data_IF_101588039142
#
_entry.id   IF_101588039142
#
_cell.length_a   1.000
_cell.length_b   1.000
_cell.length_c   1.000
_cell.angle_alpha   90.00
_cell.angle_beta   90.00
_cell.angle_gamma   90.00
#
_symmetry.space_group_name_H-M   'P 1'
#
loop_
_entity.id
_entity.type
_entity.pdbx_description
1 polymer ?
#
# COMPACT_ATOMS: atom_id res chain seq x y z
N UNK A 1 -0.69 4.49 -28.77
CA UNK A 1 -1.31 4.36 -27.35
C UNK A 1 -2.39 5.01 -27.14
N UNK A 2 -3.94 5.11 -27.55
CA UNK A 2 -4.81 6.34 -27.26
C UNK A 2 -4.67 6.81 -26.17
N UNK A 3 -3.97 7.78 -25.70
CA UNK A 3 -4.11 8.64 -24.44
C UNK A 3 -5.42 9.90 -24.67
N UNK A 4 -6.05 9.22 -23.76
CA UNK A 4 -7.48 10.08 -23.43
C UNK A 4 -7.17 11.48 -23.19
N UNK A 5 -7.86 12.54 -23.46
CA UNK A 5 -7.53 13.79 -23.52
C UNK A 5 -8.09 14.33 -21.83
N UNK A 6 -7.32 14.43 -21.17
CA UNK A 6 -7.43 15.36 -20.15
C UNK A 6 -8.91 15.83 -19.95
N UNK A 7 -9.68 15.56 -19.29
CA UNK A 7 -11.31 16.17 -18.81
C UNK A 7 -11.68 14.58 -19.27
N UNK A 8 -11.79 13.44 -19.81
CA UNK A 8 -12.62 12.79 -20.33
C UNK A 8 -12.63 12.02 -18.53
N UNK A 9 -13.66 11.07 -18.41
CA UNK A 9 -14.58 10.65 -17.11
C UNK A 9 -13.50 9.06 -17.26
N UNK A 10 -12.60 8.34 -16.41
CA UNK A 10 -11.86 7.49 -16.41
C UNK A 10 -12.60 6.28 -15.56
N UNK A 11 -13.30 5.58 -16.59
CA UNK A 11 -13.90 4.32 -16.09
C UNK A 11 -12.61 3.29 -15.35
N UNK A 12 -13.30 2.91 -14.11
CA UNK A 12 -12.35 2.22 -12.82
C UNK A 12 -12.74 1.25 -12.61
N UNK A 13 -12.43 -0.25 -13.05
CA UNK A 13 -12.81 -1.38 -12.84
C UNK A 13 -12.94 -1.86 -11.45
N UNK A 14 -13.18 -2.19 -10.22
CA UNK A 14 -12.74 -3.00 -8.75
C UNK A 14 -13.74 -4.34 -8.98
N UNK A 15 -12.02 -5.19 -8.53
CA UNK A 15 -12.48 -6.75 -8.52
C UNK A 15 -11.96 -6.86 -6.82
N UNK A 16 -12.99 -7.62 -6.73
CA UNK A 16 -12.97 -8.42 -5.24
C UNK A 16 -12.93 -9.79 -5.46
N UNK A 17 -12.67 -9.95 -4.51
CA UNK A 17 -12.18 -11.78 -4.17
C UNK A 17 -13.52 -12.78 -4.41
N UNK A 18 -14.48 -12.08 -3.55
CA UNK A 18 -16.24 -12.62 -3.34
C UNK A 18 -16.93 -11.83 -3.25
N UNK A 19 -18.32 -12.34 -3.29
CA UNK A 19 -19.52 -11.59 -3.41
C UNK A 19 -19.82 -10.63 -1.97
N UNK A 20 -19.86 -10.89 -1.29
CA UNK A 20 -19.65 -10.41 -0.04
C UNK A 20 -19.06 -8.67 0.38
N UNK A 21 -17.71 -9.17 -0.38
CA UNK A 21 -16.65 -7.77 0.12
C UNK A 21 -16.86 -6.81 -0.79
N UNK A 22 -17.50 -7.20 -2.33
CA UNK A 22 -17.88 -6.83 -3.45
C UNK A 22 -19.03 -5.75 -2.83
N UNK A 23 -20.00 -6.83 -2.29
CA UNK A 23 -21.16 -5.52 -1.60
C UNK A 23 -21.36 -4.36 -0.22
N UNK A 24 -20.08 -5.21 0.56
CA UNK A 24 -19.54 -4.53 1.22
C UNK A 24 -18.84 -2.58 0.44
N UNK A 25 -18.03 -3.25 -0.61
CA UNK A 25 -17.28 -2.14 -1.55
C UNK A 25 -18.08 -1.40 -1.76
N UNK A 26 -19.27 -1.74 -2.52
CA UNK A 26 -20.45 -1.08 -3.41
C UNK A 26 -20.78 -0.01 -2.41
N UNK A 27 -21.57 -0.61 -1.51
CA UNK A 27 -21.97 0.21 -0.03
C UNK A 27 -20.65 1.58 0.14
N UNK A 28 -20.06 0.97 0.80
CA UNK A 28 -18.74 2.20 0.76
C UNK A 28 -18.12 3.66 0.18
N UNK A 29 -18.51 2.66 -1.75
CA UNK A 29 -18.41 3.78 -2.76
C UNK A 29 -19.32 4.30 -3.37
N UNK A 30 -20.67 3.96 -2.66
CA UNK A 30 -21.92 4.54 -2.87
C UNK A 30 -21.72 6.27 -2.84
N UNK A 31 -21.37 6.49 -1.76
CA UNK A 31 -20.98 8.51 -1.85
C UNK A 31 -19.97 8.74 -2.97
N UNK A 32 -19.56 8.10 -3.95
CA UNK A 32 -18.26 8.37 -4.51
C UNK A 32 -17.99 8.07 -6.16
N UNK A 33 -19.28 6.98 -6.43
CA UNK A 33 -19.53 6.99 -7.83
C UNK A 33 -20.33 7.85 -8.97
N UNK A 34 -19.77 8.58 -9.62
CA UNK A 34 -20.48 8.91 -10.94
C UNK A 34 -20.80 7.87 -11.96
N UNK A 35 -21.27 7.00 -11.97
CA UNK A 35 -21.23 5.88 -13.11
C UNK A 35 -19.92 5.84 -13.63
N UNK A 36 -18.63 6.08 -13.21
CA UNK A 36 -17.32 5.88 -13.69
C UNK A 36 -16.66 4.61 -12.87
N UNK A 37 -17.28 3.94 -11.87
CA UNK A 37 -16.76 2.44 -11.29
C UNK A 37 -17.81 1.48 -11.05
N UNK A 38 -17.07 0.61 -11.73
CA UNK A 38 -17.59 -0.64 -12.06
C UNK A 38 -17.01 -1.55 -10.99
N UNK A 39 -18.01 -2.98 -10.89
CA UNK A 39 -17.68 -3.76 -9.21
C UNK A 39 -17.81 -4.99 -9.77
N UNK A 40 -16.65 -6.12 -9.66
CA UNK A 40 -16.83 -7.21 -10.44
C UNK A 40 -16.18 -8.22 -9.24
N UNK A 41 -16.64 -9.44 -9.16
CA UNK A 41 -15.50 -10.24 -8.52
C UNK A 41 -14.57 -11.00 -9.46
N UNK A 42 -12.80 -11.46 -9.03
CA UNK A 42 -12.44 -11.90 -9.76
C UNK A 42 -12.55 -13.31 -10.16
N UNK A 43 -13.52 -14.34 -9.96
CA UNK A 43 -14.15 -15.80 -10.34
C UNK A 43 -14.38 -15.06 -12.03
N UNK A 44 -15.48 -14.29 -11.37
CA UNK A 44 -16.79 -13.97 -12.57
C UNK A 44 -16.00 -13.62 -14.10
N UNK A 45 -14.75 -12.79 -14.11
CA UNK A 45 -13.79 -12.05 -14.91
C UNK A 45 -13.95 -13.01 -16.27
N UNK A 46 -13.88 -14.07 -15.96
CA UNK A 46 -13.30 -15.31 -17.16
C UNK A 46 -13.88 -15.03 -18.57
N UNK A 47 -14.90 -14.74 -18.91
CA UNK A 47 -15.53 -14.55 -19.73
C UNK A 47 -16.45 -13.15 -20.54
N UNK A 48 -15.82 -12.19 -19.74
CA UNK A 48 -16.14 -10.74 -20.07
C UNK A 48 -15.03 -10.10 -20.57
N UNK A 49 -15.87 -8.87 -21.98
CA UNK A 49 -14.76 -7.99 -22.44
C UNK A 49 -14.92 -6.88 -21.56
N UNK A 50 -13.05 -7.11 -21.62
CA UNK A 50 -12.72 -5.94 -20.35
C UNK A 50 -12.34 -4.47 -20.99
N UNK A 51 -12.32 -4.70 -22.46
CA UNK A 51 -11.83 -3.28 -23.06
C UNK A 51 -12.34 -2.26 -22.36
N UNK A 52 -13.20 -2.14 -22.36
CA UNK A 52 -14.52 -1.00 -21.64
C UNK A 52 -13.62 0.24 -20.86
N UNK A 53 -13.07 -0.58 -19.90
CA UNK A 53 -12.38 -0.11 -18.88
C UNK A 53 -10.88 -0.06 -19.14
N UNK A 54 -10.72 1.73 -17.90
CA UNK A 54 -9.67 2.11 -18.41
C UNK A 54 -8.56 1.90 -17.58
N UNK A 55 -8.72 1.42 -16.15
CA UNK A 55 -8.02 1.39 -15.29
C UNK A 55 -9.13 -0.11 -14.20
N UNK A 56 -7.86 -1.31 -14.19
CA UNK A 56 -8.32 -2.53 -13.06
C UNK A 56 -7.48 -1.95 -11.75
N UNK A 57 -8.75 -2.27 -10.97
CA UNK A 57 -8.10 -2.60 -9.06
C UNK A 57 -8.36 -3.38 -8.43
N UNK A 58 -7.44 -4.39 -7.96
CA UNK A 58 -7.70 -5.56 -7.26
C UNK A 58 -7.73 -5.08 -6.13
N UNK A 59 -9.17 -5.56 -4.74
CA UNK A 59 -9.12 -5.32 -3.66
C UNK A 59 -8.97 -6.88 -2.53
N UNK A 60 -8.05 -6.83 -2.06
CA UNK A 60 -7.72 -7.81 -1.19
C UNK A 60 -7.81 -9.11 -1.59
N UNK A 61 -7.27 -9.44 -3.02
CA UNK A 61 -7.26 -10.77 -3.55
C UNK A 61 -6.88 -11.72 -2.65
N UNK A 62 -7.57 -13.28 -2.80
CA UNK A 62 -6.75 -14.59 -2.41
C UNK A 62 -5.75 -14.33 -3.14
N UNK A 63 -4.41 -15.45 -2.48
CA UNK A 63 -3.24 -16.32 -3.48
C UNK A 63 -3.99 -17.46 -4.39
N UNK A 64 -5.34 -18.17 -4.29
CA UNK A 64 -5.97 -19.25 -5.07
C UNK A 64 -6.04 -18.29 -6.14
N UNK A 65 -6.00 -16.67 -6.48
CA UNK A 65 -7.09 -16.15 -7.69
C UNK A 65 -5.69 -15.59 -8.10
N UNK A 66 -4.47 -15.75 -7.77
CA UNK A 66 -3.25 -15.30 -8.95
C UNK A 66 -3.24 -15.31 -10.14
N UNK A 67 -3.84 -16.53 -10.05
CA UNK A 67 -3.19 -17.16 -12.02
C UNK A 67 -4.88 -16.09 -12.34
N UNK A 68 -5.94 -16.21 -12.32
CA UNK A 68 -6.94 -15.36 -12.63
C UNK A 68 -6.29 -13.82 -12.73
N UNK A 69 -6.18 -13.59 -11.89
CA UNK A 69 -5.76 -12.51 -11.76
C UNK A 69 -4.54 -11.52 -12.65
N UNK A 70 -3.42 -13.20 -13.18
CA UNK A 70 -2.75 -12.65 -14.45
C UNK A 70 -3.09 -12.42 -15.79
N UNK A 71 -4.33 -13.59 -15.82
CA UNK A 71 -5.09 -13.11 -17.31
C UNK A 71 -5.72 -12.00 -17.39
N UNK A 72 -6.48 -11.38 -16.10
CA UNK A 72 -6.92 -10.26 -16.21
C UNK A 72 -6.08 -8.67 -16.77
N UNK A 73 -4.63 -9.46 -15.63
CA UNK A 73 -3.78 -7.76 -16.31
C UNK A 73 -3.14 -8.13 -17.64
N UNK A 74 -2.68 -9.48 -17.90
CA UNK A 74 -2.94 -9.47 -19.50
C UNK A 74 -3.24 -8.82 -20.57
N UNK A 75 -4.88 -9.12 -20.18
CA UNK A 75 -6.03 -8.21 -21.12
C UNK A 75 -5.95 -6.66 -21.00
N UNK A 76 -5.37 -6.29 -19.54
CA UNK A 76 -5.28 -5.25 -19.40
C UNK A 76 -4.48 -4.20 -20.25
N UNK A 77 -3.25 -5.16 -20.49
CA UNK A 77 -2.13 -4.43 -21.36
C UNK A 77 -2.00 -3.52 -22.64
N UNK A 78 -2.08 -2.24 -22.43
CA UNK A 78 -0.94 -1.41 -21.29
C UNK A 78 -1.71 -0.58 -20.66
N UNK A 79 -2.88 -0.71 -20.26
CA UNK A 79 -3.18 -0.21 -19.58
C UNK A 79 -3.53 -0.32 -18.12
N UNK A 80 -2.96 0.73 -17.26
CA UNK A 80 -3.11 0.42 -15.57
C UNK A 80 -3.72 -0.60 -14.69
N UNK A 81 -3.12 -1.14 -13.93
CA UNK A 81 -3.72 -2.12 -13.03
C UNK A 81 -2.74 -1.98 -11.58
N UNK A 82 -3.66 -2.27 -10.99
CA UNK A 82 -3.68 -1.86 -9.59
C UNK A 82 -3.88 -3.08 -8.10
N UNK A 83 -2.97 -3.63 -7.84
CA UNK A 83 -3.39 -4.43 -6.33
C UNK A 83 -3.42 -3.58 -4.75
N UNK A 84 -4.44 -3.46 -5.04
CA UNK A 84 -4.50 -3.51 -2.78
C UNK A 84 -4.70 -4.42 -2.19
N UNK A 85 -3.74 -4.89 -1.87
CA UNK A 85 -3.86 -6.39 -0.60
C UNK A 85 -3.72 -5.98 0.52
N UNK A 86 -4.29 -5.76 1.57
CA UNK A 86 -3.84 -5.88 2.94
C UNK A 86 -4.05 -7.44 3.56
N UNK A 87 -3.89 -8.28 3.57
CA UNK A 87 -4.17 -9.66 3.71
C UNK A 87 -2.77 -10.50 3.28
N UNK A 88 -2.32 -10.47 2.46
CA UNK A 88 -0.68 -10.74 1.77
C UNK A 88 0.08 -11.02 3.20
N UNK A 89 0.29 -11.84 4.19
CA UNK A 89 1.68 -11.92 5.02
C UNK A 89 2.72 -11.61 4.66
N UNK A 90 3.60 -11.16 5.50
CA UNK A 90 5.48 -11.41 5.10
C UNK A 90 5.69 -12.59 4.38
N UNK A 91 4.97 -13.72 5.30
CA UNK A 91 5.59 -14.86 4.98
C UNK A 91 5.16 -15.60 3.99
N UNK A 92 3.47 -15.22 3.67
CA UNK A 92 2.54 -16.25 2.28
C UNK A 92 3.77 -15.72 1.45
N UNK A 93 4.31 -14.66 0.89
CA UNK A 93 4.87 -14.27 -0.01
C UNK A 93 6.03 -15.48 -0.64
N UNK A 94 6.91 -15.62 0.33
CA UNK A 94 7.70 -17.01 -0.07
C UNK A 94 6.98 -18.31 -0.11
N UNK A 95 6.10 -18.47 -0.33
CA UNK A 95 5.11 -19.78 -0.75
C UNK A 95 4.82 -19.87 -2.23
N UNK A 96 4.61 -18.67 -3.25
CA UNK A 96 3.89 -18.22 -4.16
C UNK A 96 4.74 -18.86 -5.22
N UNK A 97 6.24 -19.52 -5.38
CA UNK A 97 6.68 -19.80 -6.59
C UNK A 97 6.44 -19.38 -7.17
N UNK A 98 6.49 -19.75 -8.77
CA UNK A 98 6.24 -18.99 -10.25
C UNK A 98 5.73 -18.10 -10.24
N UNK A 99 4.27 -17.67 -9.29
CA UNK A 99 3.80 -17.38 -9.53
C UNK A 99 4.53 -15.69 -8.50
N UNK A 100 5.92 -15.37 -7.70
CA UNK A 100 6.24 -14.98 -7.12
C UNK A 100 6.72 -13.74 -7.85
N UNK A 101 7.17 -13.83 -9.34
CA UNK A 101 7.82 -12.85 -10.26
C UNK A 101 6.53 -11.90 -10.85
N UNK A 102 5.16 -12.70 -10.67
CA UNK A 102 4.33 -11.64 -10.82
C UNK A 102 3.44 -10.84 -9.99
N UNK A 103 3.31 -11.58 -8.52
CA UNK A 103 3.41 -10.87 -7.76
C UNK A 103 4.12 -9.15 -7.08
N UNK A 104 5.34 -10.38 -7.71
CA UNK A 104 6.61 -8.34 -7.06
C UNK A 104 6.54 -8.08 -8.77
N UNK A 105 6.18 -7.71 -9.75
CA UNK A 105 5.87 -7.10 -10.79
C UNK A 105 4.81 -6.20 -10.52
N UNK A 106 3.43 -5.93 -9.59
CA UNK A 106 2.89 -5.31 -8.94
C UNK A 106 3.42 -4.16 -8.18
N UNK A 107 3.39 -2.97 -7.96
CA UNK A 107 3.47 -1.63 -6.90
C UNK A 107 2.84 -1.97 -5.47
N UNK A 108 3.23 -2.38 -4.72
CA UNK A 108 2.95 -3.13 -3.78
C UNK A 108 2.31 -1.89 -2.37
N UNK A 109 1.48 -1.84 -2.15
CA UNK A 109 1.28 -0.32 -1.13
C UNK A 109 1.18 -0.41 0.36
N UNK A 110 1.54 -2.40 0.81
CA UNK A 110 1.47 -2.01 2.12
C UNK A 110 0.56 -1.73 3.37
N UNK A 111 -0.50 -1.70 3.49
CA UNK A 111 -1.25 -1.30 4.54
C UNK A 111 -0.74 -1.89 6.36
N UNK A 112 -0.30 -1.62 7.34
CA UNK A 112 -0.07 -1.90 8.84
C UNK A 112 -1.10 -0.86 9.40
N UNK A 113 -2.36 -1.62 9.79
CA UNK A 113 -3.22 -1.45 10.90
C UNK A 113 -3.23 -2.18 12.24
N UNK A 114 -1.91 -1.73 12.82
CA UNK A 114 -1.73 -2.51 14.30
C UNK A 114 -0.14 -2.96 13.84
N UNK A 115 0.84 -2.45 14.32
CA UNK A 115 2.00 -3.01 14.75
C UNK A 115 1.75 -2.67 16.57
N UNK A 116 1.42 -4.05 17.05
CA UNK A 116 1.63 -3.90 18.36
C UNK A 116 2.66 -4.17 18.85
N UNK A 117 4.02 -3.54 18.64
CA UNK A 117 5.23 -3.84 19.34
C UNK A 117 4.31 -3.65 20.74
N UNK A 118 5.03 -4.97 21.67
CA UNK A 118 4.83 -4.72 22.93
C UNK A 118 5.91 -3.76 23.85
N UNK A 119 5.83 -2.43 23.65
CA UNK A 119 6.74 -1.39 23.96
C UNK A 119 5.59 -0.27 24.77
N UNK A 120 5.82 0.04 26.10
CA UNK A 120 5.28 0.40 27.25
C UNK A 120 4.01 1.00 26.88
N UNK A 121 3.83 1.99 25.97
CA UNK A 121 3.14 3.51 26.54
C UNK A 121 2.44 3.73 24.70
N UNK A 122 2.49 3.50 23.53
CA UNK A 122 1.55 3.63 21.84
C UNK A 122 1.22 3.13 21.19
N UNK A 123 0.39 2.88 20.50
CA UNK A 123 -0.32 2.02 19.09
C UNK A 123 -0.12 3.46 18.31
N UNK A 124 0.56 3.24 16.90
CA UNK A 124 0.85 4.06 15.85
C UNK A 124 0.18 3.04 14.41
N UNK A 125 -0.30 3.84 13.43
CA UNK A 125 -0.23 3.33 12.16
C UNK A 125 0.25 3.53 11.54
N UNK A 126 0.51 2.61 10.10
CA UNK A 126 1.53 3.02 9.71
C UNK A 126 1.72 2.76 8.04
N UNK A 127 2.19 2.25 6.90
CA UNK A 127 2.29 2.03 5.44
C UNK A 127 3.41 2.23 5.10
N UNK A 128 3.86 0.79 4.26
CA UNK A 128 5.25 0.84 3.15
C UNK A 128 4.93 0.60 1.91
N UNK A 129 4.88 1.75 1.34
CA UNK A 129 5.11 2.34 -0.19
C UNK A 129 6.36 1.85 -0.95
N UNK A 130 5.82 0.76 -1.97
CA UNK A 130 7.05 0.69 -3.18
C UNK A 130 6.54 1.22 -4.07
N UNK A 131 7.08 2.12 -4.65
CA UNK A 131 7.63 2.94 -5.87
C UNK A 131 8.72 2.73 -6.75
N UNK A 132 8.76 3.01 -7.76
CA UNK A 132 9.58 2.95 -9.14
C UNK A 132 9.09 1.55 -9.61
N UNK A 133 10.38 2.35 -10.76
CA UNK A 133 10.17 1.22 -11.72
C UNK A 133 10.91 -0.40 -11.17
N UNK A 134 10.90 -1.53 -12.03
CA UNK A 134 11.50 -2.18 -11.71
C UNK A 134 13.14 -2.90 -11.37
N UNK A 135 13.56 -1.87 -12.17
CA UNK A 135 15.06 -1.72 -12.15
C UNK A 135 15.73 -0.13 -11.15
N UNK A 136 15.22 0.14 -10.58
CA UNK A 136 15.03 1.18 -9.81
C UNK A 136 13.66 1.14 -8.36
N UNK A 137 13.74 0.36 -7.45
CA UNK A 137 12.97 0.30 -6.86
C UNK A 137 12.91 0.80 -5.61
N UNK A 138 11.89 1.21 -5.06
CA UNK A 138 12.35 2.19 -3.86
C UNK A 138 11.14 1.67 -2.89
N UNK A 139 11.65 1.10 -1.24
CA UNK A 139 10.53 0.52 -0.63
C UNK A 139 10.33 1.59 0.66
N UNK A 140 9.53 2.50 1.35
CA UNK A 140 9.19 3.72 1.91
C UNK A 140 8.59 3.58 3.16
N UNK A 141 8.61 4.12 4.69
CA UNK A 141 7.99 3.53 5.50
C UNK A 141 7.59 4.75 5.86
N UNK A 142 6.09 4.80 5.89
CA UNK A 142 5.23 6.14 6.83
C UNK A 142 4.36 6.11 7.55
N UNK A 143 4.54 6.58 8.84
CA UNK A 143 4.13 6.73 10.24
C UNK A 143 3.16 7.83 10.56
N UNK A 144 1.73 7.45 11.12
CA UNK A 144 0.76 8.63 11.63
C UNK A 144 1.40 9.08 12.80
N UNK A 145 1.81 9.98 12.56
CA UNK A 145 2.43 11.29 13.98
C UNK A 145 1.38 12.64 13.94
N UNK A 146 0.14 12.47 13.45
CA UNK A 146 -0.92 13.48 13.31
C UNK A 146 -1.12 13.51 11.92
N UNK A 147 0.05 13.65 10.88
CA UNK A 147 -0.22 13.35 9.70
C UNK A 147 0.86 12.24 9.10
N UNK A 148 0.32 11.85 8.08
CA UNK A 148 1.53 11.01 7.84
C UNK A 148 3.10 11.50 7.65
N UNK A 149 4.08 10.58 7.90
CA UNK A 149 5.35 11.14 7.69
C UNK A 149 6.11 10.00 6.91
N UNK A 150 6.97 10.53 6.13
CA UNK A 150 8.06 9.15 6.23
C UNK A 150 9.28 8.88 7.02
N UNK A 151 9.77 7.94 7.05
CA UNK A 151 10.62 7.30 8.44
C UNK A 151 11.63 6.93 8.24
N UNK A 152 11.53 6.42 6.98
CA UNK A 152 12.70 5.15 6.11
C UNK A 152 12.35 4.66 4.64
N UNK A 153 13.33 4.72 4.22
CA UNK A 153 13.53 4.47 2.85
C UNK A 153 14.71 3.06 3.12
N UNK A 154 13.89 2.02 1.96
CA UNK A 154 15.18 1.03 1.71
C UNK A 154 14.88 0.75 0.18
N UNK A 155 15.66 -0.26 -0.42
CA UNK A 155 16.53 -0.67 -1.89
C UNK A 155 15.87 -1.81 -1.81
N UNK A 156 15.39 -2.60 -1.58
CA UNK A 156 14.72 -3.95 -1.29
C UNK A 156 13.26 -3.54 -0.34
N UNK A 157 12.65 -4.96 -0.59
CA UNK A 157 11.27 -4.65 0.57
C UNK A 157 11.76 -5.39 2.01
N UNK A 158 11.40 -4.40 2.80
CA UNK A 158 12.18 -4.56 4.35
C UNK A 158 11.49 -5.80 5.24
N UNK A 159 12.04 -6.22 5.54
CA UNK A 159 11.68 -7.25 6.39
C UNK A 159 10.74 -6.99 7.36
N UNK A 160 10.24 -7.48 8.45
CA UNK A 160 9.23 -7.11 9.71
C UNK A 160 10.21 -6.82 10.73
N UNK A 161 11.73 -7.28 10.51
CA UNK A 161 12.24 -7.18 11.98
C UNK A 161 13.19 -5.96 11.35
N UNK A 162 13.00 -5.65 9.90
CA UNK A 162 13.57 -3.91 10.03
C UNK A 162 12.86 -3.29 9.99
N UNK A 163 11.55 -3.42 10.03
CA UNK A 163 10.49 -2.37 10.04
C UNK A 163 10.26 -2.02 11.64
N UNK A 164 10.15 -3.23 12.80
CA UNK A 164 10.34 -3.20 13.66
C UNK A 164 11.02 -2.45 14.79
N UNK A 165 12.24 -2.33 13.75
CA UNK A 165 13.74 -1.27 14.49
C UNK A 165 13.63 -0.20 13.90
N UNK A 166 12.72 0.12 12.55
CA UNK A 166 12.66 1.65 12.36
C UNK A 166 11.55 2.32 13.62
N UNK A 167 10.54 1.66 13.60
CA UNK A 167 9.35 2.09 14.91
C UNK A 167 9.99 1.90 16.16
N UNK A 168 11.46 1.34 16.69
CA UNK A 168 11.65 1.15 17.62
C UNK A 168 12.34 2.33 17.73
N UNK A 169 13.21 2.90 16.80
CA UNK A 169 14.32 4.20 16.40
C UNK A 169 13.40 5.58 16.66
N UNK A 170 12.02 5.71 16.18
CA UNK A 170 11.22 6.50 15.98
C UNK A 170 10.71 6.48 17.20
N UNK A 171 10.03 5.53 18.18
CA UNK A 171 10.19 6.04 19.93
C UNK A 171 11.16 6.55 20.36
N UNK A 172 12.19 6.05 20.35
CA UNK A 172 13.31 6.40 21.07
C UNK A 172 13.91 8.22 20.76
N UNK A 173 13.66 8.33 19.47
CA UNK A 173 14.27 9.93 18.92
C UNK A 173 12.40 10.58 19.70
N UNK A 174 11.17 10.09 19.53
CA UNK A 174 10.27 10.86 20.28
C UNK A 174 10.42 10.25 21.68
N UNK A 175 10.96 9.44 22.68
CA UNK A 175 10.84 9.57 24.03
C UNK A 175 10.86 11.26 25.28
N UNK A 176 9.91 11.06 25.99
CA UNK A 176 9.76 12.00 26.89
C UNK A 176 11.18 12.66 27.33
N UNK A 177 12.10 12.04 27.64
CA UNK A 177 13.58 11.46 27.96
C UNK A 177 14.37 12.47 27.21
N UNK A 178 13.93 12.47 26.11
CA UNK A 178 14.57 12.67 25.16
C UNK A 178 14.75 13.91 24.13
N UNK A 179 13.50 14.48 23.80
CA UNK A 179 12.64 15.70 23.86
C UNK A 179 13.06 16.46 25.33
N UNK A 180 12.99 15.92 26.55
CA UNK A 180 13.25 16.96 27.52
C UNK A 180 14.95 17.41 27.46
N UNK A 181 15.67 16.18 27.23
CA UNK A 181 17.40 16.59 26.92
C UNK A 181 17.57 17.66 25.64
N UNK A 182 16.82 17.38 24.43
CA UNK A 182 16.82 18.35 23.51
C UNK A 182 16.43 19.93 24.02
N UNK A 183 15.50 19.92 24.59
CA UNK A 183 15.06 21.27 25.03
C UNK A 183 15.87 22.08 25.70
N UNK A 184 16.57 21.20 26.82
CA UNK A 184 17.60 21.73 27.52
C UNK A 184 18.73 22.12 27.00
N UNK A 185 19.05 21.26 26.20
CA UNK A 185 20.30 21.70 25.17
C UNK A 185 19.74 23.04 24.36
N UNK A 186 18.54 22.83 23.91
CA UNK A 186 18.35 24.23 22.80
C UNK A 186 18.12 25.45 23.87
N UNK A 187 17.76 25.83 24.81
CA UNK A 187 17.60 26.16 25.96
C UNK A 187 19.27 26.86 26.11
N UNK A 188 19.93 25.75 26.76
CA UNK A 188 21.32 26.66 26.77
C UNK A 188 21.92 26.86 25.90
N UNK A 189 21.78 26.64 24.48
CA UNK A 189 22.47 27.08 23.12
C UNK A 189 21.91 28.32 22.72
N UNK A 190 20.20 28.78 23.33
CA UNK A 190 19.84 29.98 23.06
C UNK A 190 20.51 30.71 24.02
N UNK A 191 21.02 30.58 25.16
CA UNK A 191 21.76 31.83 26.22
C UNK A 191 22.95 31.61 25.94
N UNK A 192 23.80 30.59 24.95
CA UNK A 192 25.19 31.05 25.26
C UNK A 192 25.68 31.37 23.32
N UNK A 193 24.62 31.65 22.94
CA UNK A 193 24.70 32.28 21.88
C UNK A 193 25.72 31.32 20.65
N UNK A 194 25.73 30.83 20.56
CA UNK A 194 26.56 29.32 19.39
C UNK A 194 25.48 28.44 18.98
N UNK A 195 24.93 28.98 17.74
CA UNK A 195 24.45 28.54 17.00
C UNK A 195 25.32 27.32 15.62
#
# INVERSE_FOLDING_TARGET
MPVKRKGSAIKILVLWPNSTLKEAGIKSFASYSENTVEHMNIESSNNRNLGSNDIAVFVAPETSQLAVIKAITDSFYPRPVTIFNPRWEFDEEATLGELRGFVSSFEVVYSFTGLEVRGIFSRRKGVIFRTGLPTAEEWSVWVEEGDLKLVSRFKARPSLVEVENVLYNLMAINSPITKSAKFLRDMVSSVTGKK
#
